data_IF_704080606153
#
_entry.id   IF_704080606153
#
_cell.length_a   1.000
_cell.length_b   1.000
_cell.length_c   1.000
_cell.angle_alpha   90.00
_cell.angle_beta   90.00
_cell.angle_gamma   90.00
#
_symmetry.space_group_name_H-M   'P 1'
#
loop_
_entity.id
_entity.type
_entity.pdbx_description
1 polymer ?
#
# COMPACT_ATOMS: atom_id res chain seq x y z
N UNK A 1 -11.62 21.51 1.77
CA UNK A 1 -11.82 20.03 2.26
C UNK A 1 -12.94 19.10 1.59
N UNK A 2 -12.37 18.02 0.72
CA UNK A 2 -13.72 17.14 0.14
C UNK A 2 -13.48 15.96 1.29
N UNK A 3 -14.75 15.84 1.59
CA UNK A 3 -15.07 14.27 2.21
C UNK A 3 -15.07 13.31 1.02
N UNK A 4 -14.57 12.19 1.68
CA UNK A 4 -14.44 10.70 1.07
C UNK A 4 -14.92 9.78 1.51
N UNK A 5 -16.13 9.25 1.79
CA UNK A 5 -16.23 8.02 2.58
C UNK A 5 -16.41 6.36 1.54
N UNK A 6 -15.56 5.96 2.03
CA UNK A 6 -15.59 4.22 1.80
C UNK A 6 -15.69 3.63 2.40
N UNK A 7 -15.87 1.82 1.66
CA UNK A 7 -15.51 1.21 2.42
C UNK A 7 -14.62 -0.12 2.40
N UNK A 8 -14.04 0.09 3.00
CA UNK A 8 -13.04 -0.41 3.00
C UNK A 8 -12.44 -1.93 3.90
N UNK A 9 -12.43 -3.11 3.66
CA UNK A 9 -12.36 -4.56 4.22
C UNK A 9 -13.28 -4.25 5.15
N UNK A 10 -14.55 -4.19 4.70
CA UNK A 10 -15.69 -4.01 5.69
C UNK A 10 -15.71 -3.08 6.80
N UNK A 11 -15.06 -2.13 6.95
CA UNK A 11 -15.05 -0.87 7.93
C UNK A 11 -15.30 -0.28 6.78
N UNK A 12 -16.18 0.96 7.24
CA UNK A 12 -16.74 2.21 6.56
C UNK A 12 -15.77 2.88 7.30
N UNK A 13 -14.97 3.68 5.91
CA UNK A 13 -13.74 4.75 6.98
C UNK A 13 -14.60 6.29 6.08
N UNK A 14 -14.67 7.23 6.48
CA UNK A 14 -14.72 8.45 5.98
C UNK A 14 -12.78 9.02 5.77
N UNK A 15 -12.51 9.62 4.62
CA UNK A 15 -10.98 10.40 5.14
C UNK A 15 -11.79 11.75 4.13
N UNK A 16 -10.87 12.59 4.78
CA UNK A 16 -10.60 14.42 4.50
C UNK A 16 -9.13 15.02 3.70
N UNK A 17 -9.40 15.17 2.17
CA UNK A 17 -8.43 15.43 1.93
C UNK A 17 -8.93 17.12 1.73
N UNK A 18 -7.27 17.55 1.69
CA UNK A 18 -7.54 19.21 1.12
C UNK A 18 -7.77 19.33 -0.34
N UNK A 19 -8.19 20.41 -0.77
CA UNK A 19 -8.35 20.85 -2.10
C UNK A 19 -7.17 21.24 -2.96
N UNK A 20 -6.16 21.60 -2.05
CA UNK A 20 -5.18 22.16 -1.90
C UNK A 20 -4.03 20.17 -2.80
N UNK A 21 -4.18 19.40 -1.76
CA UNK A 21 -3.72 18.11 -1.88
C UNK A 21 -3.80 17.63 -3.12
N UNK A 22 -5.53 17.55 -3.61
CA UNK A 22 -6.28 17.30 -4.58
C UNK A 22 -5.52 17.91 -6.27
N UNK A 23 -5.70 19.60 -5.83
CA UNK A 23 -4.92 20.28 -7.24
C UNK A 23 -3.58 19.84 -7.27
N UNK A 24 -2.68 20.57 -6.06
CA UNK A 24 -1.61 20.03 -6.34
C UNK A 24 -0.83 18.75 -6.42
N UNK A 25 -1.42 17.66 -5.77
CA UNK A 25 -0.65 16.56 -5.99
C UNK A 25 -1.52 15.44 -6.30
N UNK A 26 -2.26 15.37 -6.09
CA UNK A 26 -3.68 13.89 -6.80
C UNK A 26 -3.70 13.69 -8.31
N UNK A 27 -4.39 15.11 -8.50
CA UNK A 27 -4.57 15.39 -10.18
C UNK A 27 -3.32 15.17 -11.12
N UNK A 28 -2.46 15.85 -10.23
CA UNK A 28 -0.68 16.39 -11.25
C UNK A 28 -0.10 14.43 -11.28
N UNK A 29 -0.44 14.01 -10.07
CA UNK A 29 0.13 12.57 -10.26
C UNK A 29 -0.99 11.64 -10.98
N UNK A 30 -1.89 11.89 -11.37
CA UNK A 30 -2.63 11.09 -11.97
C UNK A 30 -2.22 11.25 -13.66
N UNK A 31 -2.08 12.66 -14.21
CA UNK A 31 -1.80 13.06 -15.23
C UNK A 31 -0.49 12.83 -15.37
N UNK A 32 0.59 12.93 -14.70
CA UNK A 32 1.54 11.94 -14.69
C UNK A 32 1.96 10.61 -15.02
N UNK A 33 1.28 10.07 -14.24
CA UNK A 33 0.76 8.87 -14.74
C UNK A 33 0.18 8.51 -15.77
N UNK A 34 -0.88 8.71 -16.35
CA UNK A 34 -1.46 8.87 -17.61
C UNK A 34 -0.69 9.24 -19.00
N UNK A 35 0.50 10.22 -18.78
CA UNK A 35 1.00 10.57 -19.43
C UNK A 35 2.50 9.56 -19.72
N UNK A 36 2.83 8.81 -18.84
CA UNK A 36 3.96 7.72 -18.56
C UNK A 36 3.34 6.51 -19.47
N UNK A 37 2.09 6.56 -19.23
CA UNK A 37 1.62 4.94 -19.99
C UNK A 37 1.31 5.41 -21.43
N UNK A 38 0.65 6.68 -21.69
CA UNK A 38 0.59 7.13 -23.39
C UNK A 38 1.71 6.93 -23.68
N UNK A 39 2.84 7.04 -23.25
CA UNK A 39 4.45 7.47 -23.82
C UNK A 39 5.21 6.29 -23.98
N UNK A 40 4.67 5.14 -23.54
CA UNK A 40 5.30 3.63 -22.94
C UNK A 40 4.82 2.79 -24.36
N UNK A 41 3.52 3.26 -24.48
CA UNK A 41 2.65 2.46 -24.97
C UNK A 41 1.88 0.72 -24.62
N UNK A 42 2.09 0.86 -23.58
CA UNK A 42 1.63 -0.26 -22.52
C UNK A 42 1.29 -0.26 -21.34
N UNK A 43 1.33 -1.40 -20.35
CA UNK A 43 0.75 -1.26 -19.05
C UNK A 43 1.99 -1.02 -18.47
N UNK A 44 1.60 0.39 -17.58
CA UNK A 44 2.74 0.55 -16.63
C UNK A 44 2.33 0.00 -15.31
N UNK A 45 2.97 -0.63 -14.37
CA UNK A 45 3.23 -0.70 -13.36
C UNK A 45 3.82 0.53 -12.12
N UNK A 46 2.67 0.90 -11.35
CA UNK A 46 3.32 2.04 -10.35
C UNK A 46 3.62 1.39 -9.03
N UNK A 47 4.45 1.46 -8.34
CA UNK A 47 4.62 0.52 -6.84
C UNK A 47 4.41 1.85 -5.93
N UNK A 48 3.41 1.60 -5.00
CA UNK A 48 3.17 2.43 -3.77
C UNK A 48 3.19 1.78 -2.04
N UNK A 49 4.25 2.30 -1.63
CA UNK A 49 4.34 1.81 -0.54
C UNK A 49 4.74 2.78 0.60
N UNK A 50 3.93 2.33 2.16
CA UNK A 50 4.03 3.54 3.14
C UNK A 50 3.99 2.12 4.09
N UNK A 51 4.09 2.53 5.94
CA UNK A 51 3.96 2.11 6.70
C UNK A 51 2.11 1.58 7.15
N UNK A 52 2.18 0.75 7.77
CA UNK A 52 0.59 0.42 8.57
C UNK A 52 0.13 1.71 8.74
N UNK A 53 -0.81 1.63 8.32
CA UNK A 53 -1.36 3.09 9.51
C UNK A 53 -1.71 4.49 8.63
N UNK A 54 -0.61 4.39 7.51
CA UNK A 54 -0.77 5.26 6.76
C UNK A 54 -2.03 5.46 5.45
N UNK A 55 -3.41 4.38 5.46
CA UNK A 55 -4.13 5.00 4.47
C UNK A 55 -4.17 4.75 3.31
N UNK A 56 -3.02 3.99 3.18
CA UNK A 56 -2.88 3.36 1.24
C UNK A 56 -4.08 3.15 0.76
N UNK A 57 -4.54 2.00 1.41
CA UNK A 57 -6.08 1.65 0.13
C UNK A 57 -7.20 2.87 0.21
N UNK A 58 -7.31 3.61 1.14
CA UNK A 58 -8.25 4.33 1.60
C UNK A 58 -7.97 5.48 -0.08
N UNK A 59 -6.63 6.06 0.52
CA UNK A 59 -5.74 7.00 -0.75
C UNK A 59 -6.20 6.26 -2.17
N UNK A 60 -5.78 5.04 -2.29
CA UNK A 60 -6.12 4.38 -3.57
C UNK A 60 -7.19 4.48 -4.06
N UNK A 61 -8.15 4.13 -3.13
CA UNK A 61 -9.52 4.19 -3.57
C UNK A 61 -10.27 5.58 -3.93
N UNK A 62 -9.54 6.58 -3.30
CA UNK A 62 -10.09 7.73 -3.89
C UNK A 62 -9.19 8.25 -5.37
N UNK A 63 -8.12 8.07 -5.26
CA UNK A 63 -7.13 8.04 -6.64
C UNK A 63 -8.14 7.14 -8.10
N UNK A 64 -8.63 6.47 -7.27
CA UNK A 64 -9.28 5.83 -8.55
C UNK A 64 -11.04 6.95 -8.62
N UNK A 65 -11.46 6.68 -7.72
CA UNK A 65 -12.76 7.62 -8.19
C UNK A 65 -12.42 9.24 -8.78
N UNK A 66 -11.32 9.89 -8.76
CA UNK A 66 -10.82 10.79 -9.16
C UNK A 66 -10.92 10.37 -10.99
N UNK A 67 -10.41 9.84 -10.80
CA UNK A 67 -9.65 8.93 -12.80
C UNK A 67 -11.54 8.62 -13.17
N UNK A 68 -12.43 8.70 -12.48
CA UNK A 68 -13.76 8.32 -13.56
C UNK A 68 -14.59 9.80 -13.35
N UNK A 69 -14.00 10.82 -12.39
CA UNK A 69 -14.61 11.89 -12.43
C UNK A 69 -13.90 12.83 -13.82
N UNK A 70 -12.78 12.53 -13.80
CA UNK A 70 -11.79 13.49 -15.30
C UNK A 70 -11.22 12.31 -16.33
N UNK A 71 -12.39 13.07 -16.95
CA UNK A 71 -12.32 12.15 -18.50
C UNK A 71 -10.92 12.47 -19.04
N UNK A 72 -9.53 13.36 -18.72
CA UNK A 72 -8.64 13.59 -19.16
C UNK A 72 -7.96 12.72 -19.05
N UNK A 73 -8.20 11.79 -17.66
CA UNK A 73 -7.24 10.66 -16.87
C UNK A 73 -7.37 9.42 -17.55
N UNK A 74 -6.10 9.01 -17.47
CA UNK A 74 -6.68 6.98 -17.70
C UNK A 74 -6.90 6.29 -16.52
N UNK A 75 -7.94 5.42 -16.25
CA UNK A 75 -8.54 4.32 -15.46
C UNK A 75 -7.56 4.01 -14.44
N UNK A 76 -6.91 4.07 -13.63
CA UNK A 76 -6.56 3.58 -12.59
C UNK A 76 -6.84 2.02 -12.40
N UNK A 77 -6.26 0.86 -11.85
CA UNK A 77 -6.59 -0.41 -11.13
C UNK A 77 -5.52 -0.37 -10.31
N UNK A 78 -6.20 -0.74 -9.08
CA UNK A 78 -5.58 -0.76 -7.36
C UNK A 78 -5.05 -2.17 -7.25
N UNK A 79 -4.31 -2.86 -6.96
CA UNK A 79 -4.32 -4.14 -6.17
C UNK A 79 -3.12 -3.99 -5.25
N UNK A 80 -3.73 -5.03 -4.07
CA UNK A 80 -2.24 -5.18 -3.38
C UNK A 80 -1.55 -6.06 -3.01
N UNK A 81 -0.50 -6.21 -1.55
CA UNK A 81 -0.06 -7.17 -1.48
C UNK A 81 -0.37 -8.01 -0.45
N UNK A 82 -1.71 -7.52 0.45
CA UNK A 82 -1.60 -8.66 1.04
C UNK A 82 -2.19 -9.82 0.84
N UNK A 83 -2.91 -9.61 -0.37
CA UNK A 83 -3.09 -11.24 -1.00
C UNK A 83 -1.82 -12.34 -1.04
N UNK A 84 -0.76 -11.79 -0.33
CA UNK A 84 0.38 -12.89 -0.36
C UNK A 84 0.69 -13.50 0.63
N UNK A 85 -0.38 -12.71 1.66
CA UNK A 85 0.00 -13.33 3.06
C UNK A 85 0.23 -15.20 3.14
N UNK A 86 1.61 -15.42 3.61
CA UNK A 86 1.58 -17.15 4.01
C UNK A 86 0.01 -17.32 4.47
N UNK A 87 -0.62 -18.80 4.39
CA UNK A 87 -1.59 -19.07 4.99
C UNK A 87 -1.60 -18.99 6.56
N UNK A 88 -3.18 -19.31 6.94
CA UNK A 88 -3.09 -19.13 8.66
C UNK A 88 -2.35 -20.28 9.01
N UNK A 89 -2.29 -21.76 8.01
CA UNK A 89 -1.87 -22.80 8.86
C UNK A 89 -0.36 -23.04 9.31
N UNK A 90 -0.06 -22.66 8.28
CA UNK A 90 1.51 -22.07 7.95
C UNK A 90 2.20 -21.44 9.37
N UNK A 91 1.54 -20.06 9.64
CA UNK A 91 1.68 -19.05 10.19
C UNK A 91 1.72 -19.79 11.52
N UNK A 92 0.76 -20.34 12.30
CA UNK A 92 0.37 -21.14 13.36
C UNK A 92 1.26 -22.41 13.69
N UNK A 93 1.72 -22.96 12.85
CA UNK A 93 2.81 -23.83 12.63
C UNK A 93 4.37 -23.85 12.76
N UNK A 94 4.71 -22.62 12.49
CA UNK A 94 5.79 -22.05 12.07
C UNK A 94 6.29 -21.18 13.13
N UNK A 95 7.60 -20.67 13.49
CA UNK A 95 8.21 -19.81 14.69
C UNK A 95 9.13 -18.99 13.61
N UNK A 96 9.73 -18.25 14.56
CA UNK A 96 10.83 -17.04 14.28
C UNK A 96 11.40 -16.64 15.04
N UNK A 97 12.61 -16.50 14.99
CA UNK A 97 13.57 -16.09 16.28
C UNK A 97 13.48 -14.79 16.46
N UNK A 98 12.85 -13.93 17.09
CA UNK A 98 12.94 -12.13 17.40
C UNK A 98 13.54 -12.06 18.84
N UNK A 99 14.00 -11.21 19.30
CA UNK A 99 15.07 -10.74 20.22
C UNK A 99 15.73 -11.66 21.11
N UNK A 100 15.89 -12.72 20.33
CA UNK A 100 16.54 -14.15 21.23
C UNK A 100 15.43 -15.24 21.65
N UNK A 101 14.36 -14.96 21.26
CA UNK A 101 13.12 -15.44 21.93
C UNK A 101 12.42 -15.97 20.78
N UNK A 102 11.87 -17.70 20.50
CA UNK A 102 11.16 -18.11 19.56
C UNK A 102 9.09 -17.53 19.76
N UNK A 103 9.02 -16.96 18.42
CA UNK A 103 8.00 -15.96 18.32
C UNK A 103 7.03 -17.59 17.21
N UNK A 104 5.45 -17.51 17.46
CA UNK A 104 4.82 -18.01 16.50
C UNK A 104 4.49 -16.91 15.43
N UNK A 105 4.95 -17.46 14.18
CA UNK A 105 4.44 -16.03 13.03
C UNK A 105 3.35 -15.70 13.33
N UNK A 106 2.44 -16.73 12.93
CA UNK A 106 0.87 -16.03 13.60
C UNK A 106 0.95 -14.53 14.45
N UNK A 107 1.76 -14.43 15.45
CA UNK A 107 1.65 -13.06 16.35
C UNK A 107 2.00 -11.94 15.44
N UNK A 108 3.24 -12.52 15.15
CA UNK A 108 3.85 -11.02 14.17
C UNK A 108 3.34 -11.22 12.74
N UNK A 109 1.63 -11.61 12.04
CA UNK A 109 1.42 -11.56 11.00
C UNK A 109 1.20 -10.61 10.67
N UNK A 110 2.02 -10.14 9.35
CA UNK A 110 2.23 -8.52 8.89
C UNK A 110 3.24 -8.12 8.64
N UNK A 111 4.03 -8.87 9.20
CA UNK A 111 5.73 -8.73 9.22
C UNK A 111 6.44 -9.45 7.75
N UNK A 112 7.79 -8.81 7.50
CA UNK A 112 8.13 -9.23 6.26
C UNK A 112 8.36 -11.19 5.88
N UNK A 113 8.57 -11.49 6.84
CA UNK A 113 8.38 -12.92 6.81
C UNK A 113 7.69 -13.73 6.60
N UNK A 114 6.17 -12.80 6.94
CA UNK A 114 4.90 -13.72 6.79
C UNK A 114 4.27 -13.47 5.75
N UNK A 115 4.90 -13.12 4.85
CA UNK A 115 4.67 -13.33 3.22
C UNK A 115 5.33 -14.06 2.34
N UNK A 116 4.49 -14.58 1.64
CA UNK A 116 5.14 -15.34 0.58
C UNK A 116 5.60 -14.65 -0.83
N UNK A 117 6.89 -13.93 -0.42
CA UNK A 117 7.78 -13.11 -1.26
C UNK A 117 7.81 -13.50 -3.02
N UNK A 118 8.31 -15.25 -2.51
CA UNK A 118 8.77 -15.82 -4.44
C UNK A 118 6.78 -15.36 -5.20
N UNK A 119 5.97 -15.75 -4.80
CA UNK A 119 4.75 -15.74 -5.31
C UNK A 119 4.15 -14.28 -5.56
N UNK A 120 4.76 -13.68 -4.65
CA UNK A 120 4.45 -12.04 -5.16
C UNK A 120 5.41 -11.42 -6.40
N UNK A 121 6.77 -11.96 -6.22
CA UNK A 121 7.74 -11.81 -7.46
C UNK A 121 7.06 -11.92 -8.44
N UNK A 122 6.48 -13.33 -8.86
CA UNK A 122 6.26 -13.73 -9.80
C UNK A 122 5.32 -13.28 -10.40
N UNK A 123 3.79 -12.88 -9.16
CA UNK A 123 2.78 -12.58 -9.96
C UNK A 123 2.89 -10.95 -10.41
N UNK A 124 4.13 -10.02 -9.70
CA UNK A 124 4.42 -9.12 -10.17
C UNK A 124 5.07 -8.70 -11.49
N UNK A 125 5.83 -9.20 -11.67
CA UNK A 125 6.75 -9.61 -13.19
C UNK A 125 5.40 -9.93 -14.32
N UNK A 126 4.45 -10.62 -13.90
CA UNK A 126 3.29 -11.17 -15.14
C UNK A 126 2.62 -9.82 -15.73
N UNK A 127 2.44 -9.07 -13.98
CA UNK A 127 1.53 -7.29 -14.01
C UNK A 127 2.41 -6.98 -15.08
N UNK A 128 3.92 -6.44 -14.53
CA UNK A 128 4.62 -5.55 -15.31
C UNK A 128 5.29 -5.92 -17.13
N UNK A 129 4.94 -7.29 -17.13
CA UNK A 129 5.07 -7.87 -18.40
C UNK A 129 4.12 -7.39 -19.51
N UNK A 130 2.66 -7.11 -18.83
CA UNK A 130 1.80 -6.75 -19.51
C UNK A 130 0.76 -8.01 -19.20
N UNK A 131 0.54 -8.88 -18.73
CA UNK A 131 0.13 -10.37 -19.06
C UNK A 131 -1.42 -9.73 -18.16
N UNK A 132 -2.47 -10.06 -18.52
CA UNK A 132 -3.34 -10.59 -18.23
C UNK A 132 -3.94 -11.90 -17.19
N UNK A 133 -3.93 -11.36 -15.86
CA UNK A 133 -3.41 -12.45 -14.83
C UNK A 133 -4.54 -12.51 -13.80
N UNK A 134 -4.48 -13.47 -12.66
CA UNK A 134 -5.25 -13.27 -11.76
C UNK A 134 -4.26 -12.33 -10.32
N UNK A 135 -4.77 -12.08 -9.67
CA UNK A 135 -4.45 -11.52 -8.18
C UNK A 135 -5.33 -11.94 -7.01
N UNK A 136 -4.34 -12.46 -6.07
CA UNK A 136 -4.97 -13.03 -4.78
C UNK A 136 -5.47 -11.83 -4.03
N UNK A 137 -6.36 -11.95 -2.99
CA UNK A 137 -6.93 -10.81 -1.94
C UNK A 137 -6.91 -11.05 -0.76
N UNK A 138 -6.46 -11.28 0.69
CA UNK A 138 -6.44 -11.35 1.88
C UNK A 138 -8.14 -11.63 2.50
N UNK A 139 -8.47 -12.13 2.56
CA UNK A 139 -9.70 -12.82 3.10
C UNK A 139 -10.01 -12.80 4.29
N UNK A 140 -10.17 -11.13 5.29
CA UNK A 140 -10.16 -11.37 6.80
C UNK A 140 -11.00 -12.23 7.69
N UNK A 141 -12.03 -12.50 6.94
CA UNK A 141 -13.11 -13.38 7.67
C UNK A 141 -12.52 -14.37 7.85
N UNK A 142 -11.98 -15.36 6.53
CA UNK A 142 -11.02 -16.79 6.57
C UNK A 142 -9.44 -16.62 7.15
N UNK A 143 -9.19 -15.50 7.61
CA UNK A 143 -7.63 -15.22 8.01
C UNK A 143 -6.27 -15.91 6.63
N UNK A 144 -6.90 -15.63 5.28
CA UNK A 144 -6.27 -16.42 4.54
C UNK A 144 -6.21 -15.73 3.10
N UNK A 145 -5.53 -15.85 2.32
CA UNK A 145 -5.50 -15.39 0.72
C UNK A 145 -6.63 -16.20 0.00
N UNK A 146 -7.30 -15.58 -0.55
CA UNK A 146 -8.26 -15.91 -1.84
C UNK A 146 -7.14 -16.12 -3.31
N UNK A 147 -7.45 -16.53 -3.99
CA UNK A 147 -6.33 -16.69 -5.36
C UNK A 147 -7.36 -16.47 -6.31
N UNK A 148 -6.40 -15.56 -7.20
CA UNK A 148 -7.10 -15.36 -8.26
C UNK A 148 -8.31 -14.40 -8.17
N UNK A 149 -8.83 -13.63 -7.31
CA UNK A 149 -10.11 -13.09 -6.45
C UNK A 149 -10.04 -11.79 -7.15
N UNK A 150 -9.21 -11.58 -8.01
CA UNK A 150 -9.29 -10.01 -8.87
C UNK A 150 -8.64 -10.39 -10.21
N UNK A 151 -9.29 -10.18 -11.18
CA UNK A 151 -8.12 -10.16 -12.41
C UNK A 151 -7.47 -8.59 -12.70
N UNK A 152 -6.18 -8.74 -12.84
CA UNK A 152 -5.70 -7.62 -13.24
C UNK A 152 -5.52 -7.61 -14.57
N UNK A 153 -5.80 -6.79 -15.33
CA UNK A 153 -6.38 -5.84 -17.01
C UNK A 153 -5.80 -4.63 -17.43
N UNK A 154 -5.69 -3.43 -16.21
CA UNK A 154 -5.77 -2.27 -16.23
C UNK A 154 -4.43 -2.09 -17.26
N UNK A 155 -4.63 -0.67 -17.58
CA UNK A 155 -3.54 -0.31 -18.61
C UNK A 155 -2.43 0.41 -17.85
N UNK A 156 -3.22 1.02 -16.17
CA UNK A 156 -2.46 2.12 -15.44
C UNK A 156 -2.67 1.06 -13.42
N UNK A 157 -1.85 0.41 -13.15
CA UNK A 157 -1.34 -0.80 -12.22
C UNK A 157 -1.33 0.15 -11.05
N UNK A 158 -1.65 -0.29 -10.46
CA UNK A 158 -1.50 0.39 -8.81
C UNK A 158 -0.91 -0.53 -7.73
N UNK A 159 -0.19 -0.72 -7.80
CA UNK A 159 0.41 -2.05 -6.54
C UNK A 159 0.38 -1.08 -5.23
N UNK A 160 -0.09 -1.38 -3.92
CA UNK A 160 0.16 -1.13 -3.19
C UNK A 160 0.64 -2.10 -1.98
N UNK A 161 1.78 -1.49 -0.86
CA UNK A 161 1.85 -2.50 0.30
C UNK A 161 2.85 -2.04 0.69
N UNK A 162 3.24 -2.76 2.42
CA UNK A 162 4.26 -1.43 3.56
C UNK A 162 5.52 -1.86 2.59
N UNK A 163 6.06 -3.06 2.01
CA UNK A 163 7.02 -3.47 1.86
C UNK A 163 7.82 -3.39 0.26
N UNK A 164 7.47 -2.97 -0.63
CA UNK A 164 7.53 -2.66 -1.75
C UNK A 164 8.73 -2.24 -2.37
N UNK A 165 9.31 -1.08 -1.53
CA UNK A 165 10.36 -0.52 -1.77
C UNK A 165 11.38 -0.54 -0.81
N UNK A 166 11.39 -1.72 0.15
CA UNK A 166 11.75 -2.14 1.15
C UNK A 166 13.24 -2.33 1.14
N UNK A 167 14.25 -1.93 1.66
CA UNK A 167 15.80 -2.16 1.83
C UNK A 167 16.30 -3.27 2.46
N UNK A 168 15.60 -4.60 1.58
CA UNK A 168 16.03 -5.68 2.42
C UNK A 168 16.14 -7.04 1.17
N UNK A 169 16.99 -7.81 1.86
CA UNK A 169 17.10 -9.21 0.91
C UNK A 169 16.02 -9.91 0.12
N UNK A 170 15.86 -9.44 -1.13
CA UNK A 170 14.93 -10.17 -1.95
C UNK A 170 13.66 -9.01 -1.97
N UNK A 171 13.31 -8.49 -0.69
CA UNK A 171 12.80 -7.06 -1.21
C UNK A 171 12.97 -6.27 -2.19
N UNK A 172 13.92 -5.69 -2.27
CA UNK A 172 15.08 -4.80 -2.93
C UNK A 172 14.47 -5.37 -4.07
N UNK A 173 14.52 -5.91 -5.03
CA UNK A 173 14.31 -6.56 -5.80
C UNK A 173 13.29 -6.11 -6.82
N UNK A 174 12.34 -6.00 -6.07
CA UNK A 174 10.74 -5.56 -6.53
C UNK A 174 10.82 -3.99 -7.36
N UNK A 175 11.29 -3.03 -6.78
CA UNK A 175 11.22 -1.92 -7.55
C UNK A 175 12.21 -1.74 -9.06
N UNK A 176 12.62 -3.07 -9.14
CA UNK A 176 13.22 -3.00 -10.89
C UNK A 176 11.95 -3.89 -11.92
N UNK A 177 10.44 -3.69 -11.56
CA UNK A 177 9.64 -3.80 -12.01
C UNK A 177 8.53 -2.75 -11.93
N UNK A 178 9.12 -1.74 -11.38
CA UNK A 178 7.65 -0.79 -11.32
C UNK A 178 8.73 0.63 -12.43
N UNK A 179 7.18 0.90 -13.09
CA UNK A 179 7.66 2.57 -14.04
C UNK A 179 7.49 3.80 -13.57
N UNK A 180 7.13 3.45 -12.33
CA UNK A 180 7.06 4.72 -11.16
C UNK A 180 6.80 4.01 -9.34
N UNK A 181 7.56 4.91 -8.66
CA UNK A 181 7.29 4.54 -7.68
C UNK A 181 6.90 5.60 -6.31
N UNK A 182 6.29 5.56 -5.70
CA UNK A 182 5.88 6.50 -4.57
C UNK A 182 5.95 5.85 -3.24
N UNK A 183 6.66 6.42 -2.08
CA UNK A 183 6.68 6.06 -0.92
C UNK A 183 5.37 7.34 -0.03
N UNK A 184 4.62 7.22 0.90
CA UNK A 184 4.29 7.55 1.78
C UNK A 184 4.34 7.71 3.00
N UNK A 185 4.80 8.90 4.04
CA UNK A 185 4.97 8.43 5.29
C UNK A 185 4.75 9.52 6.01
N UNK A 186 3.99 9.08 7.05
CA UNK A 186 3.70 9.71 8.84
C UNK A 186 4.57 9.69 9.93
N UNK A 187 4.45 10.19 11.58
CA UNK A 187 4.67 10.59 11.89
C UNK A 187 4.72 9.46 12.74
N UNK A 188 5.34 8.51 13.26
CA UNK A 188 5.38 7.00 14.13
C UNK A 188 4.24 7.64 14.94
N UNK A 189 4.06 8.42 16.35
CA UNK A 189 2.73 8.49 17.21
C UNK A 189 1.48 8.35 16.25
N UNK A 190 1.52 9.09 15.08
CA UNK A 190 0.17 9.40 14.23
C UNK A 190 -0.19 8.35 13.79
N UNK A 191 0.70 7.26 13.52
CA UNK A 191 0.29 6.02 12.75
C UNK A 191 0.25 5.26 13.87
N UNK A 192 0.70 5.00 14.80
CA UNK A 192 0.36 3.89 16.02
C UNK A 192 -0.81 4.71 16.49
N UNK A 193 -1.28 5.93 16.89
CA UNK A 193 -3.13 6.21 16.93
C UNK A 193 -3.85 5.48 16.16
N UNK A 194 -3.83 5.59 14.98
CA UNK A 194 -4.48 5.36 13.74
C UNK A 194 -4.43 3.73 13.96
N UNK A 195 -3.65 2.94 14.05
CA UNK A 195 -3.34 1.74 13.88
C UNK A 195 -4.30 1.22 15.43
N UNK A 196 -4.41 1.70 16.72
CA UNK A 196 -4.54 1.74 17.61
C UNK A 196 -6.48 1.55 17.66
N UNK A 197 -6.79 2.88 17.45
CA UNK A 197 -8.00 3.29 16.39
C UNK A 197 -9.11 2.58 15.84
N UNK A 198 -8.08 1.99 14.67
CA UNK A 198 -8.53 0.66 13.88
C UNK A 198 -9.32 -0.44 14.44
N UNK A 199 -8.29 -0.74 15.50
CA UNK A 199 -7.99 -2.13 16.15
C UNK A 199 -9.42 -1.83 16.98
N UNK A 200 -9.48 -0.62 18.16
CA UNK A 200 -10.35 -0.80 18.83
C UNK A 200 -11.95 -0.42 18.14
N UNK A 201 -12.46 0.29 16.90
CA UNK A 201 -13.65 0.05 16.17
C UNK A 201 -13.99 -1.38 15.68
N UNK A 202 -13.04 -2.54 15.23
CA UNK A 202 -13.46 -3.59 15.38
C UNK A 202 -13.40 -4.47 16.67
N UNK A 203 -13.68 -3.66 17.53
CA UNK A 203 -14.48 -4.53 19.08
C UNK A 203 -13.25 -4.64 19.82
N UNK A 204 -11.79 -4.13 20.04
CA UNK A 204 -11.05 -4.84 20.55
C UNK A 204 -10.73 -3.67 21.73
N UNK A 205 -10.59 -4.47 22.80
CA UNK A 205 -10.84 -3.22 24.15
C UNK A 205 -9.37 -2.85 24.41
N UNK A 206 -9.29 -1.52 24.67
CA UNK A 206 -7.97 -0.67 24.47
C UNK A 206 -6.70 -0.41 24.76
N UNK A 207 -6.63 -1.36 26.18
CA UNK A 207 -5.18 -2.48 26.09
C UNK A 207 -5.12 -3.18 25.51
N UNK A 208 -5.48 -3.82 25.10
CA UNK A 208 -5.33 -5.48 23.96
C UNK A 208 -4.32 -4.62 22.59
N UNK A 209 -5.47 -4.04 22.74
CA UNK A 209 -5.35 -2.90 21.01
C UNK A 209 -4.15 -2.50 21.20
N UNK A 210 -3.49 -1.86 22.27
CA UNK A 210 -2.73 -1.12 22.46
C UNK A 210 -1.02 -2.19 22.89
N UNK A 211 -1.42 -3.20 23.29
CA UNK A 211 -0.50 -4.26 23.28
C UNK A 211 -0.25 -4.53 22.22
N UNK A 212 -0.96 -5.37 21.37
CA UNK A 212 -0.97 -5.58 20.19
C UNK A 212 -0.15 -4.63 18.94
N UNK A 213 -0.35 -3.46 18.99
CA UNK A 213 -0.39 -2.46 18.21
C UNK A 213 1.42 -2.37 18.78
N UNK A 214 2.11 -2.31 19.50
CA UNK A 214 2.93 -1.86 20.05
C UNK A 214 4.32 -3.12 19.72
N UNK A 215 3.82 -4.35 20.11
CA UNK A 215 4.28 -5.61 19.73
C UNK A 215 4.18 -6.44 18.58
N UNK A 216 3.44 -6.04 17.34
CA UNK A 216 3.29 -6.80 15.91
C UNK A 216 3.14 -5.19 15.01
N UNK A 217 2.28 -4.71 14.93
CA UNK A 217 2.68 -3.47 14.37
C UNK A 217 3.45 -2.08 14.30
N UNK A 218 3.76 -2.01 15.65
CA UNK A 218 5.05 -1.03 15.30
C UNK A 218 6.30 -1.31 14.99
N UNK A 219 6.65 -2.52 15.00
CA UNK A 219 8.08 -2.79 14.28
C UNK A 219 8.10 -3.00 12.96
N UNK A 220 7.18 -3.40 12.39
CA UNK A 220 6.61 -3.08 11.22
C UNK A 220 6.40 -1.31 10.12
N UNK A 221 6.29 -0.73 11.25
CA UNK A 221 5.99 0.75 11.16
C UNK A 221 7.43 1.42 10.90
N UNK A 222 8.11 1.28 12.15
CA UNK A 222 9.57 1.47 11.92
C UNK A 222 10.74 0.81 10.84
N UNK A 223 10.16 -0.79 10.33
CA UNK A 223 10.89 -1.24 9.58
C UNK A 223 10.46 0.23 8.34
N UNK A 224 9.71 0.24 8.04
CA UNK A 224 9.04 0.79 6.55
C UNK A 224 9.61 2.42 6.97
N UNK A 225 9.24 3.11 7.99
CA UNK A 225 10.10 4.13 8.09
C UNK A 225 11.77 4.32 7.98
N UNK A 226 12.20 3.63 8.28
CA UNK A 226 13.88 3.06 8.29
C UNK A 226 14.38 2.96 6.66
N UNK A 227 14.12 2.02 6.73
CA UNK A 227 13.97 0.72 5.38
C UNK A 227 13.38 0.85 3.78
N UNK A 228 12.57 2.03 3.65
CA UNK A 228 11.57 2.24 2.48
C UNK A 228 12.89 3.37 1.67
N UNK A 229 13.63 2.68 0.42
CA UNK A 229 14.88 3.40 -0.27
C UNK A 229 13.55 4.87 -1.05
N UNK A 230 14.37 5.61 -1.43
CA UNK A 230 13.97 6.96 -2.23
C UNK A 230 12.49 5.86 -3.36
N UNK A 231 11.75 6.77 -3.44
CA UNK A 231 11.02 6.44 -4.44
C UNK A 231 10.93 7.75 -5.34
N UNK A 232 10.24 7.85 -6.55
CA UNK A 232 10.03 8.98 -7.83
C UNK A 232 9.30 9.97 -7.18
N UNK A 233 7.97 9.92 -6.40
CA UNK A 233 7.50 10.66 -5.24
C UNK A 233 7.79 10.16 -4.32
N UNK A 234 7.85 11.29 -3.27
CA UNK A 234 8.03 11.07 -1.70
C UNK A 234 6.58 11.84 -1.14
N UNK A 235 5.96 11.55 -0.56
CA UNK A 235 4.73 12.22 0.24
C UNK A 235 5.26 11.86 1.73
N UNK A 236 4.45 13.22 2.53
CA UNK A 236 4.17 13.06 4.07
C UNK A 236 2.92 13.57 4.36
N UNK A 237 2.23 12.12 5.36
CA UNK A 237 0.95 12.84 5.85
C UNK A 237 1.63 13.79 7.42
N UNK A 238 1.13 14.91 7.27
CA UNK A 238 1.09 15.50 8.48
C UNK A 238 0.01 15.07 9.61
N UNK A 239 0.12 15.95 10.53
CA UNK A 239 -0.31 15.78 12.26
C UNK A 239 -2.17 16.06 11.96
N UNK A 240 -2.08 16.88 10.69
CA UNK A 240 -3.93 17.44 10.40
C UNK A 240 -4.41 16.67 9.56
N UNK A 241 -3.33 15.35 9.09
CA UNK A 241 -4.00 13.94 8.21
C UNK A 241 -3.51 14.62 6.28
N UNK A 242 -3.36 15.80 6.09
CA UNK A 242 -2.67 16.08 4.89
C UNK A 242 -1.71 15.83 4.41
N UNK A 243 -1.50 16.25 2.69
CA UNK A 243 -0.63 15.71 2.13
C UNK A 243 0.72 17.00 1.47
N UNK A 244 1.65 16.02 1.66
CA UNK A 244 2.90 17.42 1.44
C UNK A 244 3.81 16.25 0.29
N UNK A 245 4.75 17.20 -0.61
CA UNK A 245 5.39 17.13 -1.73
C UNK A 245 6.89 16.75 -0.46
N UNK A 246 7.51 15.83 -0.06
CA UNK A 246 8.97 15.81 0.21
C UNK A 246 10.18 15.59 -0.55
N UNK A 247 9.81 15.35 -1.85
CA UNK A 247 10.42 14.80 -2.78
C UNK A 247 10.09 14.57 -3.80
N UNK A 248 10.63 14.46 -5.11
CA UNK A 248 9.98 13.90 -6.31
C UNK A 248 9.08 15.39 -7.15
N UNK A 249 9.73 15.82 -8.31
CA UNK A 249 8.53 16.81 -9.22
C UNK A 249 6.80 16.31 -9.76
N UNK A 250 5.99 16.69 -9.55
CA UNK A 250 4.73 16.41 -10.72
C UNK A 250 4.88 17.69 -11.68
N UNK A 251 5.67 18.21 -11.82
CA UNK A 251 6.12 19.24 -12.75
C UNK A 251 5.62 18.63 -14.29
N UNK A 252 4.90 19.03 -15.24
CA UNK A 252 4.44 18.76 -16.32
C UNK A 252 5.21 18.98 -17.47
N UNK A 253 6.19 17.91 -17.45
CA UNK A 253 7.31 17.22 -18.98
C UNK A 253 6.53 17.50 -19.74
N UNK A 254 5.20 17.36 -20.06
CA UNK A 254 4.14 16.49 -21.18
C UNK A 254 3.71 18.09 -22.13
N UNK A 255 4.57 18.38 -23.38
CA UNK A 255 3.52 18.94 -23.75
C UNK A 255 1.96 18.67 -24.39
N UNK A 256 1.00 19.50 -24.30
CA UNK A 256 -0.30 19.01 -24.46
C UNK A 256 -0.72 18.39 -25.88
#
# INVERSE_FOLDING_TARGET
>A
MIAYQVTINGISVTASYSEQAVDEIFLPLLRKLTGIQKKKGRRILVMLAAPPGAGKSTLLSFLEHLTNEHADLGNIQTIGMDGFHKRQEYLVSHTVQRDGKEIPMVKIKGAPVTFDLKHLTESVKKVADGEVCGWPIYNRLLHNPTENALTVSGKIVILEGNYLLLDMAGWSDLKSYADYTISVSAEENCLRERLIDRRIKTGVAPEAATQFVDFSDMPNVRLCLQKTVAADLQLRIDSTGDYHIVSGGLDEGYPA
#
